data_IF_160994949631
#
_entry.id   IF_160994949631
#
_cell.length_a   1.000
_cell.length_b   1.000
_cell.length_c   1.000
_cell.angle_alpha   90.00
_cell.angle_beta   90.00
_cell.angle_gamma   90.00
#
_symmetry.space_group_name_H-M   'P 1'
#
loop_
_entity.id
_entity.type
_entity.pdbx_description
1 polymer ?
#
# COMPACT_ATOMS: atom_id res chain seq x y z
N UNK A 1 36.01 -10.40 -13.60
CA UNK A 1 36.28 -9.20 -14.54
C UNK A 1 35.03 -9.37 -14.20
N UNK A 2 34.05 -7.84 -13.44
CA UNK A 2 32.59 -7.29 -13.17
C UNK A 2 32.24 -7.14 -14.82
N UNK A 3 30.97 -7.78 -15.43
CA UNK A 3 30.49 -7.20 -16.76
C UNK A 3 29.96 -5.93 -16.26
N UNK A 4 30.64 -4.88 -16.39
CA UNK A 4 29.64 -3.36 -16.77
C UNK A 4 28.48 -3.40 -17.98
N UNK A 5 27.67 -4.23 -18.08
CA UNK A 5 26.71 -4.39 -18.49
C UNK A 5 25.92 -2.95 -18.41
N UNK A 6 26.10 -1.36 -18.85
CA UNK A 6 25.44 -0.61 -18.85
C UNK A 6 23.92 -0.60 -19.36
N UNK A 7 23.16 0.18 -18.45
CA UNK A 7 21.53 -0.09 -18.88
C UNK A 7 21.61 0.32 -19.68
N UNK A 8 20.79 -0.40 -20.61
CA UNK A 8 20.11 -0.66 -22.24
C UNK A 8 18.57 -0.02 -22.48
N UNK A 9 17.78 -0.21 -21.36
CA UNK A 9 16.73 0.22 -21.33
C UNK A 9 15.85 0.58 -20.03
N UNK A 10 14.66 1.22 -20.13
CA UNK A 10 14.42 1.33 -19.03
C UNK A 10 13.73 -0.16 -18.31
N UNK A 11 13.86 -0.17 -17.33
CA UNK A 11 13.14 -1.49 -16.80
C UNK A 11 14.31 -3.03 -16.83
N UNK A 12 15.71 -2.76 -16.81
CA UNK A 12 16.40 -3.86 -17.12
C UNK A 12 16.49 -3.93 -15.55
N UNK A 13 17.11 -4.98 -15.31
CA UNK A 13 16.89 -5.47 -14.03
C UNK A 13 18.09 -6.33 -13.62
N UNK A 14 18.54 -6.59 -12.68
CA UNK A 14 19.42 -8.05 -12.06
C UNK A 14 19.28 -8.18 -11.06
N UNK A 15 18.97 -9.79 -10.75
CA UNK A 15 18.45 -10.75 -10.28
C UNK A 15 19.88 -11.31 -9.85
N UNK A 16 20.80 -10.31 -8.38
CA UNK A 16 21.92 -10.51 -7.62
C UNK A 16 21.57 -11.97 -6.58
N UNK A 17 20.12 -12.40 -6.24
CA UNK A 17 19.89 -13.67 -5.42
C UNK A 17 18.90 -14.24 -5.89
N UNK A 18 18.34 -15.36 -5.65
CA UNK A 18 17.42 -15.97 -6.12
C UNK A 18 17.40 -17.33 -5.63
N UNK A 19 17.36 -17.75 -4.24
CA UNK A 19 17.70 -18.94 -4.01
C UNK A 19 16.61 -19.40 -2.91
N UNK A 20 16.07 -20.88 -2.91
CA UNK A 20 15.48 -21.58 -2.24
C UNK A 20 16.09 -22.42 -1.05
N UNK A 21 15.82 -22.59 -0.32
CA UNK A 21 16.02 -23.21 0.95
C UNK A 21 15.65 -23.93 1.94
N UNK A 22 15.86 -25.11 1.29
CA UNK A 22 14.66 -25.83 2.50
C UNK A 22 14.56 -26.37 3.54
N UNK A 23 14.09 -27.11 4.25
CA UNK A 23 13.66 -27.57 5.60
C UNK A 23 15.14 -28.34 6.08
N UNK A 24 15.63 -28.67 5.28
CA UNK A 24 16.87 -28.93 5.84
C UNK A 24 17.99 -28.26 5.23
N UNK A 25 18.25 -27.19 5.11
CA UNK A 25 19.20 -26.08 5.00
C UNK A 25 19.90 -26.30 3.44
N UNK A 26 19.02 -27.16 2.39
CA UNK A 26 19.92 -27.60 1.18
C UNK A 26 19.37 -25.67 0.61
N UNK A 27 20.58 -25.46 -0.54
CA UNK A 27 20.05 -24.41 -0.97
C UNK A 27 20.11 -24.60 -2.62
N UNK A 28 19.28 -24.04 -3.04
CA UNK A 28 19.09 -24.04 -4.55
C UNK A 28 18.81 -22.79 -5.00
N UNK A 29 19.47 -22.97 -6.36
CA UNK A 29 19.61 -21.46 -7.13
C UNK A 29 18.49 -21.69 -8.15
N UNK A 30 17.52 -20.53 -8.05
CA UNK A 30 16.46 -20.59 -8.64
C UNK A 30 16.53 -19.68 -9.40
N UNK A 31 17.55 -19.41 -10.14
CA UNK A 31 18.00 -17.82 -11.35
C UNK A 31 17.20 -18.31 -12.70
N UNK A 32 18.74 -19.85 -13.25
CA UNK A 32 18.33 -20.37 -14.05
C UNK A 32 16.55 -20.74 -14.66
N UNK A 33 15.91 -21.44 -13.47
CA UNK A 33 14.36 -21.73 -13.76
C UNK A 33 13.44 -20.52 -13.82
N UNK A 34 13.83 -19.18 -13.56
CA UNK A 34 13.03 -17.95 -13.58
C UNK A 34 12.37 -17.67 -14.39
N UNK A 35 10.57 -18.10 -15.06
CA UNK A 35 10.06 -17.31 -15.69
C UNK A 35 9.39 -15.92 -15.30
N UNK A 36 8.53 -15.99 -14.10
CA UNK A 36 8.15 -14.48 -13.77
C UNK A 36 8.26 -14.77 -12.10
N UNK A 37 8.80 -13.79 -11.62
CA UNK A 37 8.37 -12.93 -10.22
C UNK A 37 7.25 -12.22 -10.18
N UNK A 38 6.69 -12.44 -9.49
CA UNK A 38 5.53 -10.76 -8.79
C UNK A 38 5.61 -11.24 -7.38
N UNK A 39 6.06 -9.75 -6.89
CA UNK A 39 6.24 -9.20 -5.59
C UNK A 39 4.67 -7.92 -5.48
N UNK A 40 3.78 -8.57 -4.50
CA UNK A 40 2.62 -7.55 -4.36
C UNK A 40 3.11 -6.40 -3.02
N UNK A 41 2.92 -4.97 -2.73
CA UNK A 41 2.83 -4.79 -1.49
C UNK A 41 1.52 -3.97 -1.83
N UNK A 42 0.84 -3.33 -0.74
CA UNK A 42 -0.51 -3.05 -0.21
C UNK A 42 -0.61 -2.38 0.63
N UNK A 43 -0.94 -1.37 0.90
CA UNK A 43 -1.07 -0.38 1.73
C UNK A 43 -2.30 -0.70 3.35
N UNK A 44 -3.12 -1.66 2.34
CA UNK A 44 -4.20 -2.32 2.94
C UNK A 44 -4.08 -4.00 3.57
N UNK A 45 -2.37 -4.25 3.52
CA UNK A 45 -2.17 -5.88 3.60
C UNK A 45 -0.90 -5.02 4.84
N UNK A 46 -1.19 -6.27 5.56
CA UNK A 46 0.11 -6.15 6.76
C UNK A 46 1.50 -7.03 6.80
N UNK A 47 1.10 -7.55 5.09
CA UNK A 47 2.55 -8.15 4.75
C UNK A 47 2.65 -8.40 3.17
N UNK A 48 3.76 -8.90 3.11
CA UNK A 48 3.92 -8.48 1.45
C UNK A 48 3.63 -10.28 0.72
N UNK A 49 3.19 -9.87 -0.35
CA UNK A 49 2.98 -11.87 -0.91
C UNK A 49 3.65 -11.14 -2.28
N UNK A 50 3.66 -12.81 -2.70
CA UNK A 50 3.94 -12.84 -4.02
C UNK A 50 4.02 -14.15 -4.79
N UNK A 51 4.43 -14.20 -5.92
CA UNK A 51 4.24 -15.74 -6.37
C UNK A 51 5.47 -15.77 -7.39
N UNK A 52 6.28 -16.82 -7.47
CA UNK A 52 7.12 -17.26 -8.93
C UNK A 52 6.75 -18.05 -9.49
N UNK A 53 7.15 -18.53 -10.76
CA UNK A 53 6.91 -19.40 -11.92
C UNK A 53 8.29 -19.59 -12.09
N UNK A 54 8.10 -21.29 -12.19
CA UNK A 54 9.35 -21.99 -12.41
C UNK A 54 9.38 -22.90 -13.18
N UNK A 55 9.96 -22.89 -14.34
CA UNK A 55 10.34 -24.15 -15.32
C UNK A 55 11.63 -25.15 -15.20
N UNK A 56 11.06 -26.14 -14.38
CA UNK A 56 12.44 -27.21 -13.96
C UNK A 56 12.68 -28.05 -15.10
N UNK A 57 13.42 -28.22 -15.33
CA UNK A 57 14.16 -29.09 -16.53
C UNK A 57 15.12 -30.12 -15.65
N UNK A 58 15.39 -30.04 -14.15
CA UNK A 58 16.54 -30.68 -12.75
C UNK A 58 15.65 -31.33 -12.88
N UNK A 59 14.41 -31.48 -12.63
CA UNK A 59 13.56 -32.35 -11.64
C UNK A 59 13.77 -31.70 -10.11
N UNK A 60 13.43 -30.59 -9.87
CA UNK A 60 13.86 -30.40 -8.68
C UNK A 60 12.95 -30.69 -7.85
N UNK A 61 11.77 -30.23 -8.28
CA UNK A 61 10.49 -30.70 -7.00
C UNK A 61 10.49 -32.37 -6.33
N UNK A 62 10.94 -33.21 -7.17
CA UNK A 62 11.37 -34.93 -6.71
C UNK A 62 12.57 -34.92 -5.34
N UNK A 63 14.23 -34.07 -6.14
CA UNK A 63 14.69 -33.83 -5.26
C UNK A 63 14.81 -32.97 -3.98
N UNK A 64 13.79 -32.01 -3.94
CA UNK A 64 13.80 -30.96 -2.74
C UNK A 64 12.34 -31.67 -2.50
N UNK A 65 11.86 -31.88 -1.20
CA UNK A 65 10.70 -32.01 -1.09
C UNK A 65 9.97 -30.33 -0.62
N UNK A 66 9.34 -29.93 -1.59
CA UNK A 66 8.60 -28.79 -1.48
C UNK A 66 7.15 -28.81 -0.80
N UNK A 67 7.44 -28.31 0.33
CA UNK A 67 6.12 -28.82 1.48
C UNK A 67 5.87 -27.84 2.00
N UNK A 68 6.14 -26.34 1.92
CA UNK A 68 5.54 -25.39 2.30
C UNK A 68 6.27 -24.60 3.88
N UNK A 69 7.37 -25.18 3.57
CA UNK A 69 8.48 -24.78 4.86
C UNK A 69 9.79 -23.86 4.51
N UNK A 70 9.82 -23.90 2.99
CA UNK A 70 11.16 -23.95 2.43
C UNK A 70 11.16 -21.84 2.96
N UNK A 71 12.33 -21.34 2.95
CA UNK A 71 12.85 -20.03 2.65
C UNK A 71 12.95 -19.48 1.16
N UNK A 72 12.56 -18.48 0.41
CA UNK A 72 12.82 -18.27 -0.78
C UNK A 72 13.76 -17.04 -0.42
N UNK A 73 15.06 -16.59 -0.57
CA UNK A 73 15.88 -15.21 -0.18
C UNK A 73 15.76 -14.79 -2.08
N UNK A 74 15.55 -13.53 -1.99
CA UNK A 74 14.95 -12.50 -2.64
C UNK A 74 16.20 -11.18 -3.05
N UNK A 75 16.79 -11.26 -3.88
CA UNK A 75 17.54 -9.62 -3.61
C UNK A 75 17.61 -9.36 -5.69
N UNK A 76 17.23 -8.25 -5.78
CA UNK A 76 17.02 -8.11 -6.85
C UNK A 76 17.11 -6.67 -7.22
N UNK A 77 18.15 -5.68 -7.85
CA UNK A 77 18.27 -4.30 -8.39
C UNK A 77 17.86 -3.47 -9.87
N UNK A 78 17.26 -2.93 -9.84
CA UNK A 78 17.29 -1.68 -10.70
C UNK A 78 18.76 -1.16 -11.20
N UNK A 79 19.37 -1.09 -12.25
CA UNK A 79 20.99 -0.90 -12.32
C UNK A 79 20.93 0.35 -12.07
N UNK A 80 19.92 1.34 -12.81
CA UNK A 80 20.29 3.01 -12.56
C UNK A 80 19.22 3.39 -11.45
N UNK A 81 19.05 2.49 -10.21
CA UNK A 81 18.58 3.09 -8.97
C UNK A 81 19.70 2.42 -7.73
N UNK A 82 20.01 3.24 -6.89
CA UNK A 82 20.84 2.93 -5.95
C UNK A 82 20.58 1.54 -4.63
N UNK A 83 18.80 1.73 -4.20
CA UNK A 83 18.18 0.78 -3.74
C UNK A 83 18.19 -0.58 -4.43
N UNK A 84 18.45 -1.88 -3.55
CA UNK A 84 17.74 -2.92 -3.85
C UNK A 84 16.41 -3.27 -3.27
N UNK A 85 15.53 -4.04 -3.80
CA UNK A 85 14.77 -5.00 -2.99
C UNK A 85 15.44 -6.09 -2.77
N UNK A 86 15.71 -6.71 -1.41
CA UNK A 86 15.89 -7.71 -0.67
C UNK A 86 15.74 -7.98 0.75
N UNK A 87 14.68 -9.31 0.64
CA UNK A 87 14.17 -10.27 1.48
C UNK A 87 13.96 -11.43 1.36
N UNK A 88 13.75 -12.04 2.79
CA UNK A 88 13.63 -13.19 2.54
C UNK A 88 11.85 -13.96 3.06
N UNK A 89 11.48 -14.85 2.39
CA UNK A 89 10.15 -14.96 2.63
C UNK A 89 9.99 -16.23 2.60
N UNK A 90 8.73 -16.65 3.04
CA UNK A 90 8.74 -18.61 3.10
C UNK A 90 7.53 -18.79 1.98
N UNK A 91 8.00 -20.35 1.85
CA UNK A 91 7.02 -20.65 1.08
C UNK A 91 5.64 -21.68 1.69
N UNK A 92 4.74 -21.06 1.42
CA UNK A 92 3.26 -21.51 1.88
C UNK A 92 2.63 -22.51 1.14
N UNK A 93 2.70 -22.34 -0.61
CA UNK A 93 2.07 -22.97 -1.06
C UNK A 93 2.32 -23.34 -2.69
N UNK A 94 2.51 -24.53 -3.28
CA UNK A 94 2.37 -24.83 -4.28
C UNK A 94 1.49 -25.01 -5.27
N UNK A 95 1.35 -24.24 -6.68
CA UNK A 95 -0.04 -24.46 -7.63
C UNK A 95 0.32 -24.70 -9.05
N UNK A 96 -0.58 -25.03 -9.73
CA UNK A 96 0.10 -25.44 -11.40
C UNK A 96 0.62 -26.22 -11.80
N UNK A 97 1.15 -26.95 -11.63
CA UNK A 97 2.08 -27.92 -11.18
C UNK A 97 1.72 -28.85 -13.06
N UNK A 98 2.39 -28.43 -14.02
CA UNK A 98 2.47 -29.18 -15.35
C UNK A 98 3.37 -29.83 -15.88
N UNK A 99 3.51 -31.06 -16.18
CA UNK A 99 4.53 -31.73 -16.40
C UNK A 99 4.52 -31.67 -18.09
N UNK A 100 5.69 -31.21 -19.25
CA UNK A 100 5.60 -30.91 -20.15
C UNK A 100 6.23 -31.98 -20.59
N UNK A 101 5.68 -33.02 -21.71
CA UNK A 101 6.28 -34.41 -21.48
C UNK A 101 7.23 -34.18 -22.93
N UNK A 102 7.19 -33.81 -23.49
CA UNK A 102 8.05 -33.61 -24.74
C UNK A 102 9.59 -32.73 -24.46
N UNK A 103 9.16 -32.12 -23.27
CA UNK A 103 10.59 -31.27 -23.15
C UNK A 103 11.18 -31.98 -21.87
N UNK A 104 10.67 -33.17 -21.23
CA UNK A 104 11.17 -33.64 -20.23
C UNK A 104 11.25 -32.10 -18.70
N UNK A 105 10.27 -30.90 -19.15
CA UNK A 105 10.28 -29.93 -18.54
C UNK A 105 9.15 -30.23 -17.48
N UNK A 106 8.80 -29.51 -16.44
CA UNK A 106 7.84 -29.26 -15.72
C UNK A 106 7.79 -27.78 -15.58
N UNK A 107 6.41 -27.23 -15.07
CA UNK A 107 6.79 -25.76 -14.29
C UNK A 107 5.64 -25.53 -13.77
N UNK A 108 5.88 -25.05 -12.68
CA UNK A 108 4.68 -24.79 -11.42
C UNK A 108 4.75 -23.54 -11.07
N UNK A 109 4.05 -22.69 -10.15
CA UNK A 109 4.26 -21.97 -9.26
C UNK A 109 4.23 -22.18 -7.75
N UNK A 110 5.16 -21.27 -7.10
CA UNK A 110 5.81 -21.13 -5.59
C UNK A 110 5.02 -19.87 -4.97
N UNK A 111 3.83 -20.01 -4.28
CA UNK A 111 3.66 -18.96 -3.18
C UNK A 111 4.37 -18.53 -2.60
N UNK A 112 4.81 -17.27 -1.68
CA UNK A 112 5.15 -17.03 -0.74
C UNK A 112 4.59 -15.69 -0.05
N UNK A 113 5.29 -15.47 1.30
CA UNK A 113 4.95 -14.61 2.07
C UNK A 113 5.98 -13.58 2.70
N UNK A 114 5.69 -13.37 3.40
CA UNK A 114 6.61 -12.36 4.62
C UNK A 114 6.91 -13.19 5.79
N UNK A 115 7.67 -13.62 6.10
CA UNK A 115 7.68 -14.27 7.23
C UNK A 115 7.18 -14.58 8.50
N UNK A 116 7.06 -12.67 9.11
CA UNK A 116 5.88 -12.17 9.97
C UNK A 116 4.85 -12.57 10.03
N UNK A 117 4.28 -13.06 8.83
CA UNK A 117 2.82 -13.65 8.62
C UNK A 117 2.99 -14.82 9.13
N UNK A 118 3.90 -15.97 9.70
CA UNK A 118 3.55 -16.83 9.79
C UNK A 118 3.66 -17.27 11.14
N UNK A 119 4.31 -15.99 11.85
CA UNK A 119 4.69 -15.70 13.06
C UNK A 119 3.14 -15.23 13.81
N UNK A 120 2.40 -13.95 13.35
CA UNK A 120 1.34 -13.66 13.55
C UNK A 120 0.14 -14.68 14.02
N UNK A 121 0.04 -15.46 12.33
CA UNK A 121 -1.03 -16.36 13.00
C UNK A 121 -0.98 -17.67 13.88
N UNK A 122 0.08 -17.97 14.18
CA UNK A 122 0.60 -18.91 15.15
C UNK A 122 0.70 -18.21 16.63
N UNK A 123 0.35 -17.09 17.26
CA UNK A 123 0.42 -16.11 18.22
C UNK A 123 -0.96 -15.72 18.63
N UNK A 124 -1.93 -16.81 19.18
CA UNK A 124 -2.76 -15.68 19.95
C UNK A 124 -2.55 -15.03 21.19
N UNK A 125 -3.20 -14.03 21.12
CA UNK A 125 -2.61 -12.79 22.59
C UNK A 125 -3.46 -12.90 23.12
N UNK A 126 -3.76 -13.33 24.95
CA UNK A 126 -4.79 -12.80 25.95
C UNK A 126 -4.03 -11.78 26.80
N UNK A 127 -3.40 -11.20 26.53
CA UNK A 127 -2.43 -10.48 27.18
C UNK A 127 -3.12 -9.38 27.34
N UNK A 128 -3.44 -8.35 28.46
CA UNK A 128 -3.66 -6.72 28.72
C UNK A 128 -2.70 -6.05 28.25
N UNK A 129 -2.98 -4.83 27.68
CA UNK A 129 -2.58 -3.38 27.26
C UNK A 129 -2.91 -2.35 27.69
N UNK A 130 -2.48 -1.51 28.15
CA UNK A 130 -2.90 0.11 28.63
C UNK A 130 -1.53 0.66 28.07
N UNK A 131 -2.13 1.94 27.72
CA UNK A 131 -1.28 2.93 27.83
C UNK A 131 -1.69 3.96 25.85
N UNK A 132 -0.64 5.08 25.56
CA UNK A 132 -1.16 5.57 24.34
C UNK A 132 -0.70 4.36 23.01
N UNK A 133 -2.11 4.51 22.18
CA UNK A 133 -2.06 3.24 20.60
C UNK A 133 -0.65 3.10 19.94
N UNK A 134 0.17 4.14 19.93
CA UNK A 134 1.77 4.49 19.27
C UNK A 134 2.96 3.22 19.69
N UNK A 135 2.47 3.63 21.42
CA UNK A 135 3.45 3.06 22.41
C UNK A 135 3.04 1.50 22.35
N UNK A 136 2.15 0.87 22.44
CA UNK A 136 1.02 -0.24 22.04
C UNK A 136 1.67 -1.10 21.06
N UNK A 137 1.81 -0.21 19.87
CA UNK A 137 1.61 -0.92 18.66
C UNK A 137 3.33 -1.01 18.55
N UNK A 138 4.21 -0.49 18.71
CA UNK A 138 5.31 -0.37 19.11
C UNK A 138 5.92 -1.46 19.88
N UNK A 139 5.44 -1.94 21.19
CA UNK A 139 5.30 -3.09 21.63
C UNK A 139 5.25 -4.38 21.22
N UNK A 140 4.30 -4.15 20.83
CA UNK A 140 3.31 -5.83 19.98
C UNK A 140 4.42 -5.82 18.56
N UNK A 141 5.12 -4.63 18.20
CA UNK A 141 5.83 -5.05 16.65
C UNK A 141 6.82 -5.87 17.44
N UNK A 142 8.10 -5.23 18.39
CA UNK A 142 8.88 -5.73 19.00
C UNK A 142 8.84 -6.86 19.73
N UNK A 143 7.71 -7.15 20.65
CA UNK A 143 7.92 -8.57 21.52
C UNK A 143 7.40 -9.96 20.59
N UNK A 144 6.57 -9.34 19.70
CA UNK A 144 5.35 -10.55 19.16
C UNK A 144 6.15 -11.02 18.09
N UNK A 145 6.63 -9.66 16.94
CA UNK A 145 7.03 -9.28 15.36
C UNK A 145 8.40 -9.98 15.57
N UNK A 146 8.94 -9.01 15.63
CA UNK A 146 10.33 -9.02 15.35
C UNK A 146 11.25 -9.63 16.40
N UNK A 147 11.39 -10.17 17.53
CA UNK A 147 11.67 -10.76 18.38
C UNK A 147 11.50 -12.23 17.78
N UNK A 148 10.07 -12.57 17.09
CA UNK A 148 10.29 -14.33 16.39
C UNK A 148 10.69 -14.03 15.48
N UNK A 149 10.86 -13.18 14.34
CA UNK A 149 11.81 -13.17 13.08
C UNK A 149 12.84 -13.36 13.59
N UNK A 150 13.53 -12.70 14.13
CA UNK A 150 15.15 -12.56 14.53
C UNK A 150 16.04 -13.70 15.18
N UNK A 151 15.15 -14.58 16.26
CA UNK A 151 14.86 -16.20 16.60
C UNK A 151 15.32 -16.63 15.49
N UNK A 152 14.19 -17.02 14.36
CA UNK A 152 14.32 -17.66 13.42
C UNK A 152 15.35 -17.94 12.82
N UNK A 153 15.81 -16.39 11.67
CA UNK A 153 16.32 -16.17 11.55
C UNK A 153 17.97 -16.71 11.94
N UNK A 154 18.17 -16.50 13.50
CA UNK A 154 19.09 -17.01 13.98
C UNK A 154 19.54 -18.26 13.89
N UNK A 155 18.51 -19.87 13.71
CA UNK A 155 18.51 -20.93 13.81
C UNK A 155 18.60 -21.23 12.63
N UNK A 156 18.49 -20.20 11.33
CA UNK A 156 18.43 -20.26 9.82
C UNK A 156 20.01 -20.91 9.12
N UNK A 157 19.92 -21.19 7.79
CA UNK A 157 21.30 -21.02 7.26
C UNK A 157 21.81 -19.69 6.91
N UNK A 158 23.52 -20.04 7.03
CA UNK A 158 24.11 -18.83 7.02
C UNK A 158 23.61 -17.81 5.82
N UNK A 159 23.29 -18.21 4.88
CA UNK A 159 22.75 -17.21 4.05
C UNK A 159 21.10 -16.64 3.88
N UNK A 160 20.53 -16.72 4.94
CA UNK A 160 19.44 -16.19 5.33
C UNK A 160 20.20 -14.98 6.44
N UNK A 161 20.81 -15.27 7.17
CA UNK A 161 21.45 -14.83 8.61
C UNK A 161 22.54 -12.96 7.56
N UNK A 162 22.70 -13.56 6.31
CA UNK A 162 23.66 -12.47 5.59
C UNK A 162 22.96 -11.46 4.81
N UNK A 163 21.49 -11.89 4.77
CA UNK A 163 20.44 -10.53 3.93
C UNK A 163 19.87 -10.19 5.94
N UNK A 164 20.46 -9.06 5.64
CA UNK A 164 20.13 -8.51 7.02
C UNK A 164 18.57 -7.66 6.81
N UNK A 165 17.65 -8.59 7.26
CA UNK A 165 16.05 -8.80 6.99
C UNK A 165 15.67 -7.31 8.66
N UNK A 166 16.16 -6.52 8.75
CA UNK A 166 16.22 -5.59 9.33
C UNK A 166 15.02 -4.52 8.73
N UNK A 167 13.46 -5.00 9.20
CA UNK A 167 12.16 -4.47 8.10
C UNK A 167 11.82 -3.68 9.35
N UNK A 168 12.51 -2.46 9.52
CA UNK A 168 11.98 -1.85 11.05
C UNK A 168 10.44 -1.21 11.14
N UNK A 169 9.76 -0.97 12.17
CA UNK A 169 8.65 -0.20 12.43
C UNK A 169 9.13 1.03 12.28
N UNK A 170 8.45 2.11 11.16
CA UNK A 170 8.05 3.43 11.47
C UNK A 170 7.14 4.16 11.52
N UNK A 171 7.13 4.41 13.26
CA UNK A 171 5.11 5.00 13.24
C UNK A 171 5.75 6.56 12.96
N UNK A 172 5.07 6.87 11.63
CA UNK A 172 5.18 7.95 11.29
C UNK A 172 4.09 9.05 11.88
N UNK A 173 2.79 8.61 12.55
CA UNK A 173 1.61 8.91 12.61
C UNK A 173 1.30 9.27 14.49
N UNK A 174 1.99 10.27 15.08
CA UNK A 174 1.43 9.91 16.41
C UNK A 174 0.01 9.76 17.15
N UNK A 175 -0.30 9.12 17.94
CA UNK A 175 -2.08 9.01 18.67
C UNK A 175 -1.74 9.52 20.16
N UNK A 176 -3.26 10.24 19.94
CA UNK A 176 -3.28 11.21 21.45
C UNK A 176 -3.85 10.27 22.37
N UNK A 177 -4.64 9.35 21.83
CA UNK A 177 -5.57 8.76 22.99
C UNK A 177 -4.84 7.69 23.48
N UNK A 178 -4.87 7.36 24.90
CA UNK A 178 -4.71 5.97 25.73
C UNK A 178 -5.94 5.24 25.85
N UNK A 179 -5.84 4.01 25.42
CA UNK A 179 -6.56 2.52 25.82
C UNK A 179 -6.59 1.40 26.71
N UNK A 180 -7.35 0.80 27.00
CA UNK A 180 -7.11 -0.20 28.23
C UNK A 180 -8.04 -1.00 27.45
N UNK A 181 -7.66 -2.32 27.14
CA UNK A 181 -8.10 -3.46 26.72
C UNK A 181 -7.29 -4.99 27.37
N UNK A 182 -8.17 -6.11 26.77
CA UNK A 182 -7.38 -7.86 27.43
C UNK A 182 -7.31 -7.90 25.63
N UNK A 183 -6.94 -8.50 25.13
CA UNK A 183 -6.87 -8.85 24.02
C UNK A 183 -7.30 -10.34 23.90
N UNK A 184 -8.74 -11.18 22.95
CA UNK A 184 -9.43 -11.79 23.24
C UNK A 184 -9.05 -13.07 22.55
N UNK A 185 -7.55 -13.44 22.41
CA UNK A 185 -6.46 -14.53 21.49
C UNK A 185 -6.88 -13.89 19.99
N UNK A 186 -6.55 -12.35 20.03
CA UNK A 186 -6.60 -12.02 18.50
C UNK A 186 -4.97 -11.87 18.06
N UNK A 187 -4.57 -12.10 17.39
CA UNK A 187 -3.14 -11.96 16.42
C UNK A 187 -2.54 -10.75 16.52
N UNK A 188 -0.91 -10.82 16.39
CA UNK A 188 -0.54 -9.49 16.66
C UNK A 188 -1.12 -8.09 15.84
N UNK A 189 -0.98 -8.73 14.19
CA UNK A 189 -1.68 -8.00 13.49
C UNK A 189 -3.11 -7.79 13.51
N UNK A 190 -3.96 -8.27 13.73
CA UNK A 190 -5.18 -8.10 14.39
C UNK A 190 -5.27 -7.07 15.38
N UNK A 191 -4.76 -7.44 16.74
CA UNK A 191 -4.42 -6.03 17.75
C UNK A 191 -4.08 -5.10 17.09
N UNK A 192 -3.10 -4.55 16.37
CA UNK A 192 -2.82 -3.71 15.86
C UNK A 192 -3.66 -2.77 14.92
N UNK A 193 -3.83 -3.91 13.95
CA UNK A 193 -5.59 -3.22 13.07
C UNK A 193 -6.76 -2.66 13.82
N UNK A 194 -7.13 -3.62 15.35
CA UNK A 194 -8.15 -3.09 15.85
C UNK A 194 -7.33 -1.45 16.67
N UNK A 195 -6.22 -1.44 16.92
CA UNK A 195 -5.83 -0.43 17.50
C UNK A 195 -5.63 0.64 16.56
N UNK A 196 -5.23 0.70 15.05
CA UNK A 196 -5.79 1.46 14.43
C UNK A 196 -7.47 1.85 13.65
N UNK A 197 -7.69 1.16 14.21
CA UNK A 197 -9.62 1.77 14.27
C UNK A 197 -9.74 2.36 15.06
N UNK A 198 -9.03 2.46 16.41
CA UNK A 198 -9.29 3.48 17.70
C UNK A 198 -8.56 4.38 17.94
N UNK A 199 -7.20 4.78 16.84
CA UNK A 199 -6.48 5.60 16.72
C UNK A 199 -7.17 6.87 16.63
N UNK A 200 -6.63 7.80 17.72
CA UNK A 200 -7.29 9.54 17.02
C UNK A 200 -5.74 10.27 16.97
N UNK A 201 -5.46 11.18 15.87
CA UNK A 201 -4.33 11.32 15.64
C UNK A 201 -3.82 12.72 16.71
N UNK A 202 -2.62 13.05 17.26
CA UNK A 202 -2.32 13.86 18.27
C UNK A 202 -2.56 15.26 16.94
N UNK A 203 -2.48 15.22 15.89
CA UNK A 203 -2.79 16.41 14.69
C UNK A 203 -4.27 17.40 14.56
N UNK A 204 -5.15 16.41 14.61
CA UNK A 204 -6.29 16.34 15.48
C UNK A 204 -7.07 16.63 13.27
N UNK A 205 -6.01 16.16 12.76
CA UNK A 205 -5.99 16.18 10.85
C UNK A 205 -6.53 14.91 10.13
N UNK A 206 -5.51 13.85 11.07
CA UNK A 206 -5.43 12.74 10.51
C UNK A 206 -6.48 11.65 11.03
N UNK A 207 -7.47 11.06 10.28
CA UNK A 207 -8.63 9.91 10.71
C UNK A 207 -8.27 8.41 10.58
N UNK A 208 -7.59 8.39 9.63
CA UNK A 208 -7.42 6.79 8.39
C UNK A 208 -6.15 6.14 9.02
N UNK A 209 -6.11 5.75 9.73
CA UNK A 209 -4.92 5.12 10.58
C UNK A 209 -4.91 3.69 9.82
N UNK A 210 -3.59 3.29 9.11
CA UNK A 210 -3.16 1.91 8.63
C UNK A 210 -1.40 1.41 9.24
N UNK A 211 -1.70 0.03 8.83
CA UNK A 211 -0.44 -0.48 9.45
C UNK A 211 -0.41 -1.20 8.37
N UNK A 212 1.23 -1.81 7.55
CA UNK A 212 1.19 -2.14 5.92
C UNK A 212 2.45 -2.08 6.36
N UNK A 213 3.09 -3.64 5.64
CA UNK A 213 4.31 -3.66 5.34
C UNK A 213 4.73 -3.02 3.58
N UNK A 214 5.91 -2.39 3.51
CA UNK A 214 6.68 -1.85 1.91
C UNK A 214 7.68 -3.33 2.02
N UNK A 215 8.27 -2.77 0.75
CA UNK A 215 9.51 -3.46 0.67
C UNK A 215 10.96 -2.88 1.36
N UNK A 216 10.39 -2.07 2.03
CA UNK A 216 11.73 -1.58 3.03
C UNK A 216 11.52 -1.28 4.42
N UNK A 217 10.14 -1.50 4.80
CA UNK A 217 9.72 -1.33 6.32
C UNK A 217 8.51 -1.68 6.70
N UNK A 218 7.83 -1.67 7.82
CA UNK A 218 6.60 -1.83 8.51
C UNK A 218 6.01 -0.32 8.60
N UNK A 219 5.04 0.33 8.42
CA UNK A 219 4.64 1.55 8.67
C UNK A 219 3.19 1.80 9.68
N UNK A 220 3.31 2.23 10.60
CA UNK A 220 1.82 2.63 11.64
C UNK A 220 2.00 3.94 11.00
N UNK A 221 0.91 4.25 10.33
CA UNK A 221 0.54 5.88 9.95
C UNK A 221 -0.74 6.00 9.55
N UNK A 222 -1.27 7.27 9.25
CA UNK A 222 -2.71 7.66 8.71
C UNK A 222 -2.29 8.13 7.14
N UNK A 223 -3.51 7.90 6.33
CA UNK A 223 -3.45 8.05 4.78
C UNK A 223 -3.33 9.37 4.66
N UNK A 224 -3.67 10.81 5.39
CA UNK A 224 -3.78 12.04 5.68
C UNK A 224 -2.38 12.13 6.21
N UNK A 225 -1.48 11.28 6.93
CA UNK A 225 0.14 11.79 7.02
C UNK A 225 0.72 11.61 5.68
N UNK A 226 0.57 10.68 5.15
CA UNK A 226 0.93 10.24 3.70
C UNK A 226 0.78 10.89 2.50
N UNK A 227 -0.66 12.01 2.49
CA UNK A 227 -0.50 13.05 1.81
C UNK A 227 0.22 14.29 2.18
N UNK A 228 0.23 14.75 3.37
CA UNK A 228 0.86 15.76 4.58
C UNK A 228 2.38 15.57 4.02
N UNK A 229 3.26 13.87 4.05
CA UNK A 229 4.19 14.00 4.06
C UNK A 229 5.13 14.69 2.22
N UNK A 230 4.53 14.13 1.64
CA UNK A 230 4.63 14.52 0.41
C UNK A 230 4.41 15.56 -0.76
N UNK A 231 3.90 17.20 0.74
CA UNK A 231 3.41 18.11 -0.05
C UNK A 231 4.60 18.93 0.94
N UNK A 232 4.83 18.89 2.18
CA UNK A 232 5.67 19.24 2.92
C UNK A 232 7.16 19.23 2.81
N UNK A 233 7.32 17.56 2.43
CA UNK A 233 8.65 17.26 2.61
C UNK A 233 9.24 17.57 1.07
N UNK A 234 8.44 17.39 -0.05
CA UNK A 234 8.62 17.31 -1.40
C UNK A 234 9.04 16.39 -2.09
N UNK A 235 8.30 15.41 -1.35
CA UNK A 235 8.61 13.36 -1.11
C UNK A 235 8.48 12.89 -2.83
N UNK A 236 7.60 13.95 -3.42
CA UNK A 236 6.64 13.07 -4.80
C UNK A 236 8.13 12.23 -5.59
N UNK A 237 7.69 10.85 -5.82
CA UNK A 237 8.55 10.12 -6.59
C UNK A 237 8.75 10.53 -8.04
N UNK A 238 8.48 11.16 -8.24
CA UNK A 238 8.50 12.41 -9.77
C UNK A 238 7.12 12.58 -11.14
N UNK A 239 7.23 13.08 -11.81
CA UNK A 239 6.08 13.07 -12.80
C UNK A 239 5.82 11.89 -14.04
N UNK A 240 5.23 10.97 -14.24
CA UNK A 240 4.57 10.19 -14.55
C UNK A 240 3.57 10.95 -15.92
N UNK A 241 4.21 10.51 -16.85
CA UNK A 241 2.91 10.84 -17.80
C UNK A 241 2.41 9.33 -18.84
N UNK A 242 1.42 9.58 -19.57
CA UNK A 242 0.86 8.73 -20.40
C UNK A 242 1.89 8.89 -22.48
N UNK A 243 1.98 9.79 -22.03
CA UNK A 243 2.70 10.24 -24.06
C UNK A 243 3.91 9.97 -23.77
N UNK A 244 5.18 9.89 -24.82
CA UNK A 244 6.21 10.41 -25.75
C UNK A 244 6.38 11.35 -25.81
N UNK A 245 5.01 12.01 -26.40
CA UNK A 245 4.47 13.21 -27.24
C UNK A 245 4.90 14.68 -26.34
N UNK A 246 5.42 14.33 -25.01
CA UNK A 246 6.16 15.80 -24.15
C UNK A 246 7.96 15.42 -24.16
N UNK A 247 8.30 14.35 -24.62
CA UNK A 247 9.49 14.34 -24.66
C UNK A 247 10.13 14.18 -26.16
N UNK A 248 10.38 15.65 -26.26
CA UNK A 248 11.52 16.13 -27.51
C UNK A 248 12.30 15.17 -27.85
N UNK A 249 12.98 14.07 -28.37
CA UNK A 249 14.38 13.59 -28.74
C UNK A 249 14.96 14.56 -29.16
N UNK A 250 16.18 15.59 -28.40
CA UNK A 250 16.52 16.69 -28.48
C UNK A 250 18.18 16.00 -29.36
N UNK A 251 18.09 14.91 -29.35
CA UNK A 251 19.65 14.23 -29.83
C UNK A 251 19.08 12.83 -29.92
N UNK A 252 19.57 11.90 -30.98
CA UNK A 252 18.53 10.78 -31.39
C UNK A 252 19.71 9.49 -30.86
N UNK A 253 19.61 9.55 -29.22
CA UNK A 253 19.65 8.77 -27.84
C UNK A 253 18.51 8.72 -27.20
N UNK A 254 17.89 7.42 -26.69
CA UNK A 254 16.58 7.58 -26.03
C UNK A 254 16.68 8.16 -24.67
N UNK A 255 16.09 8.97 -23.84
CA UNK A 255 16.47 9.58 -22.69
C UNK A 255 16.06 8.45 -21.52
N UNK A 256 16.76 7.25 -21.39
CA UNK A 256 16.57 6.45 -20.36
C UNK A 256 15.83 7.07 -19.24
N UNK A 257 15.94 8.05 -18.45
CA UNK A 257 15.94 8.30 -17.60
C UNK A 257 14.30 8.71 -17.72
N UNK A 258 14.17 9.22 -18.79
CA UNK A 258 12.37 9.61 -18.55
C UNK A 258 11.33 8.43 -19.06
N UNK A 259 12.13 7.62 -19.60
CA UNK A 259 11.43 6.56 -19.81
C UNK A 259 11.32 5.88 -18.83
N UNK A 260 11.40 5.78 -17.64
CA UNK A 260 10.94 5.22 -16.37
C UNK A 260 9.79 6.10 -15.76
N UNK A 261 9.38 7.06 -16.63
CA UNK A 261 8.29 8.27 -15.85
C UNK A 261 7.27 7.96 -16.76
N UNK A 262 7.34 7.17 -17.83
CA UNK A 262 6.28 6.31 -18.82
C UNK A 262 5.75 5.44 -18.97
N UNK A 263 4.16 5.87 -18.63
CA UNK A 263 3.16 5.15 -18.59
C UNK A 263 3.46 4.57 -19.70
N UNK A 264 3.17 2.88 -19.87
CA UNK A 264 2.92 1.73 -21.10
C UNK A 264 1.48 1.65 -21.23
N UNK A 265 0.80 1.34 -20.06
CA UNK A 265 -0.72 1.29 -19.85
C UNK A 265 -0.98 1.61 -19.13
N UNK A 266 -2.25 2.32 -19.66
CA UNK A 266 -3.22 2.87 -18.10
C UNK A 266 -5.16 2.47 -18.55
N UNK A 267 -4.94 1.59 -17.43
CA UNK A 267 -6.41 1.54 -16.89
C UNK A 267 -7.77 2.08 -15.71
N UNK A 268 -8.35 2.32 -16.37
CA UNK A 268 -9.08 3.33 -15.45
C UNK A 268 -9.95 2.36 -14.36
N UNK A 269 -9.67 2.07 -13.46
CA UNK A 269 -10.77 0.82 -12.42
C UNK A 269 -12.11 1.42 -12.12
N UNK A 270 -11.75 2.38 -11.40
CA UNK A 270 -13.07 3.46 -10.59
C UNK A 270 -12.76 4.95 -11.16
N UNK A 271 -14.05 5.30 -11.89
CA UNK A 271 -14.25 6.98 -10.98
C UNK A 271 -15.56 6.92 -10.30
N UNK A 272 -15.97 8.05 -10.29
CA UNK A 272 -16.67 9.05 -9.53
C UNK A 272 -18.12 8.04 -9.69
N UNK A 273 -18.84 7.37 -8.95
CA UNK A 273 -20.51 6.37 -8.90
C UNK A 273 -21.27 7.49 -7.87
N UNK A 274 -21.52 8.23 -8.05
CA UNK A 274 -22.43 9.37 -7.07
C UNK A 274 -23.57 8.34 -6.18
N UNK A 275 -24.02 7.40 -7.04
CA UNK A 275 -25.52 6.72 -6.67
C UNK A 275 -24.74 5.85 -5.99
N UNK A 276 -23.78 5.01 -5.79
CA UNK A 276 -22.81 4.42 -4.47
C UNK A 276 -22.29 5.20 -3.71
N UNK A 277 -22.26 6.63 -3.72
CA UNK A 277 -21.55 7.45 -2.89
C UNK A 277 -22.59 8.10 -2.23
N UNK A 278 -23.74 8.44 -2.52
CA UNK A 278 -25.18 8.57 -1.42
C UNK A 278 -25.51 7.15 -1.09
N UNK A 279 -25.84 5.80 -1.39
CA UNK A 279 -25.96 4.98 -0.65
C UNK A 279 -25.15 4.13 0.62
N UNK A 280 -23.75 4.55 0.54
CA UNK A 280 -22.62 4.01 1.23
C UNK A 280 -22.64 5.19 2.33
N UNK A 281 -23.37 6.75 1.97
CA UNK A 281 -22.66 7.87 2.84
C UNK A 281 -21.49 8.21 2.71
N UNK A 282 -21.22 8.80 1.76
CA UNK A 282 -20.21 9.44 1.38
C UNK A 282 -20.25 11.12 1.86
N UNK A 283 -21.09 11.68 0.87
CA UNK A 283 -21.37 13.49 1.52
C UNK A 283 -22.15 13.02 3.18
N UNK A 284 -22.87 12.17 3.46
CA UNK A 284 -23.36 12.82 4.34
C UNK A 284 -23.50 11.62 5.08
N UNK A 285 -23.56 10.78 6.93
CA UNK A 285 -23.87 9.93 7.23
C UNK A 285 -23.97 10.32 8.74
N UNK A 286 -24.74 9.40 9.02
CA UNK A 286 -25.20 9.72 10.36
C UNK A 286 -25.04 8.33 11.80
N UNK A 287 -24.21 8.65 12.55
CA UNK A 287 -23.68 7.89 13.88
C UNK A 287 -24.59 8.11 15.01
N UNK A 288 -25.18 6.41 15.19
CA UNK A 288 -25.93 6.47 16.89
C UNK A 288 -24.95 5.97 17.48
N UNK A 289 -24.16 6.23 18.63
CA UNK A 289 -23.59 5.59 19.54
C UNK A 289 -24.20 5.42 20.54
N UNK A 290 -24.62 3.74 21.08
CA UNK A 290 -25.18 3.51 22.23
C UNK A 290 -23.95 3.11 23.59
N UNK A 291 -24.42 4.04 24.34
CA UNK A 291 -23.71 3.43 25.71
C UNK A 291 -24.51 3.10 26.56
N UNK A 292 -23.95 1.27 26.78
CA UNK A 292 -24.99 0.25 27.82
C UNK A 292 -25.06 1.08 29.09
N UNK A 293 -23.76 1.30 29.81
CA UNK A 293 -23.56 1.43 30.55
C UNK A 293 -24.87 2.66 31.74
N UNK A 294 -24.56 3.89 30.94
CA UNK A 294 -25.27 5.08 30.86
C UNK A 294 -26.68 5.04 30.76
N UNK A 295 -26.48 3.79 29.82
CA UNK A 295 -28.40 3.95 29.34
C UNK A 295 -28.60 4.81 28.29
N UNK A 296 -27.35 5.70 27.47
CA UNK A 296 -27.50 6.59 26.59
C UNK A 296 -27.08 6.86 25.42
N UNK A 297 -27.85 7.44 24.31
CA UNK A 297 -27.17 7.05 23.04
C UNK A 297 -27.63 8.69 22.36
N UNK A 298 -26.53 8.62 21.70
CA UNK A 298 -26.25 9.95 21.02
C UNK A 298 -26.34 9.73 19.21
N UNK A 299 -26.84 10.92 19.00
CA UNK A 299 -27.04 10.79 17.04
C UNK A 299 -25.84 12.18 16.87
N UNK A 300 -25.05 11.32 15.93
CA UNK A 300 -24.25 12.43 15.25
C UNK A 300 -24.97 12.48 13.69
N UNK A 301 -24.33 13.66 13.13
CA UNK A 301 -24.69 13.67 11.50
C UNK A 301 -23.29 14.21 11.00
N UNK A 302 -22.70 13.19 10.32
CA UNK A 302 -21.46 14.26 9.46
C UNK A 302 -21.56 14.67 7.99
N UNK A 303 -21.30 15.53 7.81
CA UNK A 303 -21.06 16.48 6.46
C UNK A 303 -20.18 16.75 5.94
N UNK A 304 -19.61 15.59 5.14
CA UNK A 304 -18.54 15.48 4.19
C UNK A 304 -17.73 17.81 3.84
N UNK A 305 -18.38 18.04 3.08
CA UNK A 305 -18.46 19.15 2.75
C UNK A 305 -17.89 19.97 3.63
N UNK A 306 -18.70 20.15 4.34
CA UNK A 306 -18.50 21.01 5.80
C UNK A 306 -17.05 20.71 6.67
N UNK A 307 -16.59 19.27 6.45
CA UNK A 307 -15.52 18.92 7.15
C UNK A 307 -14.13 18.34 5.62
N UNK A 308 -14.53 18.95 5.01
CA UNK A 308 -13.46 18.44 3.98
C UNK A 308 -12.06 19.99 3.91
N UNK A 309 -12.22 20.94 4.24
CA UNK A 309 -11.29 21.92 4.02
C UNK A 309 -10.74 21.55 5.16
N UNK A 310 -10.64 20.72 6.12
CA UNK A 310 -10.20 20.30 7.67
C UNK A 310 -9.21 19.72 7.65
N UNK A 311 -9.05 18.87 6.15
CA UNK A 311 -8.23 17.95 6.09
C UNK A 311 -6.79 18.26 5.41
N UNK A 312 -6.16 16.51 5.12
CA UNK A 312 -5.00 16.84 4.39
C UNK A 312 -5.15 16.02 2.64
N UNK A 313 -5.00 16.56 1.87
CA UNK A 313 -5.63 15.88 0.94
C UNK A 313 -4.66 15.34 -0.61
N UNK A 314 -4.73 14.62 -1.36
CA UNK A 314 -3.68 14.64 -2.54
C UNK A 314 -3.39 15.69 -3.02
N UNK A 315 -4.07 16.62 -3.53
CA UNK A 315 -3.77 18.22 -3.71
C UNK A 315 -3.24 19.09 -2.71
N UNK A 316 -3.21 18.83 -1.75
CA UNK A 316 -2.95 19.85 -0.62
C UNK A 316 -3.91 20.34 0.48
N UNK A 317 -3.32 21.28 0.65
CA UNK A 317 -4.43 21.77 2.04
C UNK A 317 -5.16 22.54 1.48
N UNK A 318 -6.58 22.66 1.72
CA UNK A 318 -7.77 23.86 0.99
C UNK A 318 -8.13 23.66 0.09
N UNK A 319 -7.48 22.28 -0.64
CA UNK A 319 -7.93 22.56 -2.01
C UNK A 319 -9.49 21.76 -2.40
N UNK A 320 -10.26 21.82 -3.47
CA UNK A 320 -11.75 21.42 -3.57
C UNK A 320 -11.60 20.05 -3.81
N UNK A 321 -13.15 19.97 -3.28
CA UNK A 321 -13.28 18.46 -3.51
C UNK A 321 -13.11 17.74 -4.81
N UNK A 322 -13.53 16.70 -5.29
CA UNK A 322 -13.55 15.98 -6.50
C UNK A 322 -15.06 16.85 -6.91
N UNK A 323 -15.45 17.61 -8.34
CA UNK A 323 -17.24 18.07 -8.46
C UNK A 323 -17.81 16.77 -7.90
N UNK A 324 -18.97 18.00 -7.05
CA UNK A 324 -19.66 16.63 -6.69
C UNK A 324 -21.13 17.49 -6.88
N UNK A 325 -22.25 17.27 -7.33
CA UNK A 325 -23.18 17.85 -6.99
C UNK A 325 -23.76 18.42 -5.78
N UNK A 326 -23.83 19.28 -5.43
CA UNK A 326 -23.44 19.68 -3.79
C UNK A 326 -25.28 20.51 -3.31
N UNK A 327 -26.17 20.22 -4.07
CA UNK A 327 -27.78 20.36 -3.25
C UNK A 327 -28.29 19.77 -2.06
N UNK A 328 -28.23 20.60 -1.39
CA UNK A 328 -28.42 20.47 0.09
C UNK A 328 -29.36 19.01 0.58
N UNK A 329 -30.37 19.02 -0.97
CA UNK A 329 -31.57 17.82 -0.48
C UNK A 329 -30.97 16.30 -0.70
N UNK A 330 -29.63 16.67 -1.37
CA UNK A 330 -29.28 15.02 -1.95
C UNK A 330 -28.03 14.99 -0.71
N UNK A 331 -28.01 15.69 0.53
CA UNK A 331 -26.97 15.91 1.85
C UNK A 331 -27.91 15.00 3.02
N UNK A 332 -28.31 13.95 2.99
CA UNK A 332 -29.45 13.06 4.20
C UNK A 332 -28.45 12.45 4.91
N UNK A 333 -28.16 13.02 6.17
CA UNK A 333 -27.03 12.18 6.81
C UNK A 333 -28.43 10.35 7.57
N UNK A 334 -29.47 11.00 6.95
CA UNK A 334 -30.54 9.54 7.49
C UNK A 334 -30.68 8.61 6.55
N UNK A 335 -29.77 8.25 5.27
CA UNK A 335 -30.02 7.47 4.18
C UNK A 335 -28.57 6.99 5.00
N UNK A 336 -27.91 6.97 5.55
CA UNK A 336 -26.89 6.07 5.88
C UNK A 336 -26.55 6.12 7.16
N UNK A 337 -27.13 5.05 8.13
CA UNK A 337 -27.03 5.10 9.75
C UNK A 337 -26.09 3.96 9.81
N UNK A 338 -25.14 4.02 10.79
CA UNK A 338 -24.09 3.45 11.17
C UNK A 338 -24.35 2.92 13.27
N UNK A 339 -24.56 2.47 13.77
CA UNK A 339 -24.12 1.96 14.78
C UNK A 339 -23.07 1.72 15.76
N UNK A 340 -22.58 2.43 16.85
CA UNK A 340 -21.52 1.74 17.27
C UNK A 340 -21.92 1.88 18.94
N UNK A 341 -21.83 0.45 19.73
CA UNK A 341 -21.70 0.33 20.75
C UNK A 341 -20.45 1.25 21.35
N UNK A 342 -20.73 2.06 22.54
CA UNK A 342 -19.45 2.70 23.09
C UNK A 342 -19.22 1.93 24.88
N UNK A 343 -17.69 1.92 24.66
CA UNK A 343 -17.17 1.27 25.81
C UNK A 343 -16.24 2.38 26.47
N UNK A 344 -16.94 3.18 27.65
CA UNK A 344 -16.74 4.44 28.21
C UNK A 344 -15.12 4.20 28.39
N UNK A 345 -15.23 2.81 29.38
CA UNK A 345 -13.74 2.48 29.95
C UNK A 345 -12.84 1.69 29.05
N UNK A 346 -12.97 2.05 27.63
CA UNK A 346 -11.66 1.78 26.99
C UNK A 346 -10.70 2.47 26.95
N UNK A 347 -11.40 3.78 26.85
CA UNK A 347 -10.25 4.98 26.75
C UNK A 347 -9.96 6.16 28.46
N UNK A 348 -8.61 5.77 28.72
CA UNK A 348 -8.65 6.11 29.79
C UNK A 348 -9.11 7.56 30.38
N UNK A 349 -8.23 8.44 28.81
CA UNK A 349 -8.30 9.91 28.81
C UNK A 349 -9.73 10.62 28.89
N UNK A 350 -10.86 10.46 28.37
CA UNK A 350 -11.98 10.90 28.20
C UNK A 350 -13.21 9.54 28.31
N UNK A 351 -13.28 8.87 29.34
CA UNK A 351 -14.77 8.52 29.80
C UNK A 351 -16.18 9.24 29.33
N UNK A 352 -16.14 10.14 29.94
CA UNK A 352 -17.44 11.01 29.80
C UNK A 352 -17.27 11.38 28.67
N UNK A 353 -16.47 11.48 27.90
CA UNK A 353 -16.61 12.04 26.58
C UNK A 353 -16.95 11.14 25.09
N UNK A 354 -16.48 10.19 24.92
CA UNK A 354 -16.26 8.98 24.24
C UNK A 354 -17.31 8.71 22.99
N UNK A 355 -18.65 9.86 23.14
CA UNK A 355 -19.32 9.71 21.90
C UNK A 355 -19.38 10.82 21.56
N UNK A 356 -18.84 11.88 21.45
CA UNK A 356 -18.04 12.86 20.79
C UNK A 356 -16.93 12.63 19.98
N UNK A 357 -15.67 11.82 20.96
CA UNK A 357 -14.62 11.62 19.64
C UNK A 357 -15.04 10.63 19.05
N UNK A 358 -15.53 9.04 19.17
CA UNK A 358 -16.63 8.84 18.32
C UNK A 358 -16.76 9.04 16.61
N UNK A 359 -17.76 10.45 17.10
CA UNK A 359 -18.00 11.03 15.79
C UNK A 359 -17.10 11.44 14.92
N UNK A 360 -15.79 12.33 15.61
CA UNK A 360 -14.83 12.34 14.74
C UNK A 360 -14.10 11.48 13.82
N UNK A 361 -14.13 9.98 14.45
CA UNK A 361 -13.44 8.93 13.97
C UNK A 361 -14.04 8.79 12.96
N UNK A 362 -15.59 8.37 13.32
CA UNK A 362 -16.05 7.01 12.28
C UNK A 362 -17.25 7.73 10.77
N UNK A 363 -17.35 9.13 11.01
CA UNK A 363 -18.16 9.66 10.12
C UNK A 363 -17.42 10.14 9.42
N UNK A 364 -16.20 11.17 9.34
CA UNK A 364 -15.22 11.42 8.68
C UNK A 364 -14.30 10.14 8.29
N UNK A 365 -13.76 9.15 8.95
CA UNK A 365 -13.51 7.85 8.29
C UNK A 365 -13.64 7.05 7.47
N UNK A 366 -14.72 6.75 7.28
CA UNK A 366 -16.03 6.48 6.58
C UNK A 366 -16.21 7.08 5.13
N UNK A 367 -16.55 8.67 4.84
CA UNK A 367 -16.19 9.29 3.94
C UNK A 367 -14.69 9.66 3.44
N UNK A 368 -14.00 9.97 4.37
CA UNK A 368 -12.51 10.04 3.70
C UNK A 368 -11.57 8.44 2.60
N UNK A 369 -12.19 7.48 3.27
CA UNK A 369 -11.98 5.56 2.76
C UNK A 369 -12.69 5.26 1.54
N UNK A 370 -14.16 5.94 1.19
CA UNK A 370 -14.82 6.61 -0.02
C UNK A 370 -14.56 7.45 -0.88
N UNK A 371 -13.82 8.45 -0.38
CA UNK A 371 -13.12 9.22 -1.45
C UNK A 371 -11.95 8.88 -2.33
N UNK A 372 -10.98 7.79 -1.89
CA UNK A 372 -10.10 6.78 -2.31
C UNK A 372 -11.01 6.14 -3.14
N UNK A 373 -12.20 5.69 -3.17
CA UNK A 373 -12.57 4.66 -4.75
C UNK A 373 -12.95 6.07 -5.51
N UNK A 374 -13.28 6.82 -5.43
CA UNK A 374 -13.90 8.23 -6.93
C UNK A 374 -12.95 8.31 -7.75
N UNK A 375 -11.87 8.26 -7.77
CA UNK A 375 -10.59 8.22 -8.98
C UNK A 375 -9.32 7.04 -8.55
N UNK A 376 -9.83 6.17 -8.99
CA UNK A 376 -8.55 5.05 -9.29
C UNK A 376 -7.86 4.06 -10.51
N UNK A 377 -7.06 4.52 -11.09
CA UNK A 377 -6.29 4.40 -12.11
C UNK A 377 -4.62 2.80 -11.38
N UNK A 378 -5.38 2.18 -12.85
CA UNK A 378 -3.40 1.12 -12.63
C UNK A 378 -3.11 2.04 -13.81
N UNK A 379 -1.60 1.82 -13.49
CA UNK A 379 -0.36 2.73 -14.49
C UNK A 379 0.72 1.30 -14.75
N UNK A 380 1.24 1.19 -15.92
CA UNK A 380 2.11 -0.04 -16.17
C UNK A 380 3.15 0.70 -16.50
N UNK A 381 4.20 0.84 -15.82
CA UNK A 381 5.54 1.55 -15.88
C UNK A 381 7.07 0.87 -15.91
N UNK A 382 8.17 1.34 -16.17
CA UNK A 382 9.03 0.53 -16.03
C UNK A 382 9.10 0.28 -14.64
N UNK A 383 10.05 -0.93 -14.26
CA UNK A 383 10.23 -1.40 -12.96
C UNK A 383 11.50 -0.29 -12.48
N UNK A 384 10.82 0.09 -10.79
CA UNK A 384 12.10 0.77 -10.15
C UNK A 384 12.28 0.11 -8.70
N UNK A 385 12.91 0.09 -8.62
CA UNK A 385 13.22 -0.64 -6.52
C UNK A 385 13.51 0.26 -5.61
N UNK A 386 13.37 1.76 -5.89
CA UNK A 386 13.88 2.94 -4.82
C UNK A 386 11.82 3.15 -4.81
N UNK A 387 11.25 2.66 -5.41
CA UNK A 387 9.73 3.13 -5.48
C UNK A 387 8.95 2.30 -4.28
N UNK A 388 7.81 2.11 -3.34
CA UNK A 388 7.82 1.27 -2.48
C UNK A 388 5.52 1.92 -2.70
N UNK A 389 5.12 1.39 -1.90
CA UNK A 389 3.46 1.32 -1.13
C UNK A 389 3.38 2.89 -0.52
N UNK A 390 2.22 3.52 -0.71
CA UNK A 390 2.22 4.82 0.48
C UNK A 390 2.98 6.06 -0.01
N UNK A 391 3.27 6.58 -1.32
CA UNK A 391 4.04 7.11 -2.23
C UNK A 391 3.27 8.13 -2.83
N UNK A 392 3.48 9.54 -2.93
CA UNK A 392 2.70 10.35 -3.75
C UNK A 392 4.00 10.59 -4.94
N UNK A 393 2.95 10.41 -6.24
CA UNK A 393 3.42 10.87 -7.81
C UNK A 393 2.75 11.84 -8.04
N UNK A 394 3.33 12.61 -9.07
CA UNK A 394 2.39 13.50 -10.20
C UNK A 394 1.90 12.19 -11.35
N UNK A 395 0.70 12.51 -11.46
CA UNK A 395 0.12 11.89 -12.94
C UNK A 395 -0.34 13.27 -13.53
N UNK A 396 0.40 12.79 -14.98
CA UNK A 396 0.05 13.69 -16.37
C UNK A 396 -1.03 12.47 -17.52
N UNK A 397 -2.18 13.23 -17.39
CA UNK A 397 -3.23 12.58 -18.18
C UNK A 397 -3.29 13.55 -19.37
N UNK A 398 -3.03 13.67 -20.80
CA UNK A 398 -3.16 14.15 -21.96
C UNK A 398 -4.61 14.75 -21.77
N UNK A 399 -4.43 15.70 -22.64
CA UNK A 399 -6.73 16.14 -22.69
C UNK A 399 -6.84 16.28 -24.30
N UNK A 400 -7.93 15.52 -24.32
CA UNK A 400 -8.33 15.26 -25.99
C UNK A 400 -9.35 16.76 -26.20
N UNK A 401 -8.39 18.01 -26.49
CA UNK A 401 -8.50 19.16 -26.76
C UNK A 401 -8.56 19.42 -28.36
N UNK A 402 -9.75 19.91 -29.37
CA UNK A 402 -9.21 20.06 -30.74
C UNK A 402 -8.05 21.39 -30.69
N UNK A 403 -6.85 21.69 -30.86
CA UNK A 403 -6.04 22.23 -30.89
C UNK A 403 -6.58 23.44 -31.78
N UNK A 404 -7.43 24.56 -31.08
CA UNK A 404 -7.04 25.93 -31.42
C UNK A 404 -5.69 26.59 -31.67
N UNK A 405 -4.82 25.50 -31.16
CA UNK A 405 -3.26 26.72 -30.59
C UNK A 405 -2.38 25.96 -31.93
N UNK A 406 -1.67 27.61 -32.29
CA UNK A 406 -0.85 27.49 -33.19
C UNK A 406 0.60 26.80 -32.68
N UNK A 407 0.82 26.44 -31.02
CA UNK A 407 2.06 25.62 -31.04
C UNK A 407 1.39 24.06 -30.57
N UNK A 408 1.47 23.54 -31.71
CA UNK A 408 1.28 21.58 -31.68
C UNK A 408 2.31 20.99 -30.48
N UNK A 409 2.70 21.89 -30.17
CA UNK A 409 3.77 21.32 -29.21
C UNK A 409 3.68 20.92 -27.40
N UNK A 410 2.32 21.96 -26.79
CA UNK A 410 2.19 21.55 -25.65
C UNK A 410 0.65 20.71 -25.64
N UNK A 411 1.19 19.40 -25.06
CA UNK A 411 0.08 18.51 -24.72
C UNK A 411 -0.75 18.95 -23.29
N UNK A 412 -1.82 19.77 -23.84
CA UNK A 412 -3.08 20.33 -22.60
C UNK A 412 -3.43 19.13 -21.68
N UNK A 413 -2.77 19.01 -20.40
CA UNK A 413 -3.24 18.23 -19.16
C UNK A 413 -4.93 18.21 -19.21
N UNK A 414 -5.20 17.34 -18.98
CA UNK A 414 -6.86 17.07 -18.25
C UNK A 414 -6.62 17.10 -17.06
N UNK A 415 -6.94 18.34 -16.70
CA UNK A 415 -7.33 18.69 -14.87
C UNK A 415 -8.31 18.03 -14.01
N UNK A 416 -8.92 17.38 -14.86
CA UNK A 416 -9.66 16.43 -14.15
C UNK A 416 -8.32 15.25 -13.39
N UNK A 417 -8.12 14.78 -14.81
CA UNK A 417 -7.40 13.35 -14.33
C UNK A 417 -5.63 13.26 -13.84
N UNK A 418 -5.76 14.66 -14.59
CA UNK A 418 -3.79 14.88 -14.20
C UNK A 418 -3.57 15.25 -12.60
N UNK A 419 -2.51 15.25 -11.79
CA UNK A 419 -2.45 15.82 -10.28
C UNK A 419 -1.68 14.33 -9.68
N UNK A 420 -2.17 14.89 -8.71
CA UNK A 420 -1.19 13.91 -7.36
C UNK A 420 -1.74 13.16 -6.77
N UNK A 421 -1.05 11.84 -7.28
CA UNK A 421 -2.13 10.31 -6.87
C UNK A 421 -1.27 9.61 -5.65
N UNK A 422 -1.98 9.13 -4.76
CA UNK A 422 -1.24 7.88 -3.79
C UNK A 422 -1.12 6.69 -4.21
N UNK A 423 -0.58 6.26 -4.19
CA UNK A 423 0.19 4.53 -4.58
C UNK A 423 -0.31 3.49 -3.21
N UNK A 424 -1.33 3.42 -3.77
CA UNK A 424 -1.96 1.97 -2.83
C UNK A 424 -1.58 1.12 -2.73
N UNK A 425 -1.58 0.26 -3.90
CA UNK A 425 -0.56 -1.31 -4.32
C UNK A 425 0.26 -1.07 -5.62
N UNK A 426 1.32 -1.96 -5.53
CA UNK A 426 2.34 -2.16 -6.40
C UNK A 426 2.32 -3.41 -6.70
N UNK A 427 2.63 -3.97 -8.00
CA UNK A 427 2.85 -5.09 -8.47
C UNK A 427 4.33 -5.38 -9.27
N UNK A 428 5.33 -5.70 -8.32
CA UNK A 428 6.42 -5.53 -9.24
C UNK A 428 6.65 -7.14 -9.89
N UNK A 429 6.38 -6.99 -11.36
CA UNK A 429 6.70 -8.12 -12.06
C UNK A 429 8.06 -8.02 -12.99
N UNK A 430 8.69 -9.29 -12.64
CA UNK A 430 10.35 -9.24 -12.49
C UNK A 430 10.62 -10.40 -13.31
N UNK A 431 10.87 -10.58 -14.50
CA UNK A 431 11.64 -11.70 -15.31
C UNK A 431 13.45 -11.86 -15.26
N UNK A 432 13.78 -12.48 -16.00
CA UNK A 432 15.19 -12.63 -15.81
C UNK A 432 15.82 -11.61 -16.44
N UNK A 433 15.33 -10.80 -17.11
CA UNK A 433 15.83 -9.07 -18.15
C UNK A 433 15.00 -7.96 -17.91
N UNK A 434 14.09 -8.21 -17.60
CA UNK A 434 12.66 -7.09 -17.39
C UNK A 434 12.36 -6.89 -16.44
N UNK A 435 11.65 -5.93 -15.44
CA UNK A 435 11.25 -5.23 -14.43
C UNK A 435 10.04 -4.35 -14.66
N UNK A 436 8.84 -4.60 -14.46
CA UNK A 436 7.56 -3.99 -14.87
C UNK A 436 7.46 -3.77 -13.68
N UNK A 437 6.41 -2.24 -13.23
CA UNK A 437 5.41 -1.81 -11.97
C UNK A 437 4.26 -2.12 -12.57
N UNK A 438 3.06 -2.63 -11.72
CA UNK A 438 1.95 -2.48 -12.50
C UNK A 438 1.52 -1.38 -10.56
N UNK A 439 1.13 -0.36 -10.93
CA UNK A 439 0.81 0.94 -10.06
C UNK A 439 -0.61 1.09 -10.02
N UNK A 440 -1.07 0.88 -8.29
CA UNK A 440 -2.60 1.37 -8.17
C UNK A 440 -2.16 2.43 -7.62
N UNK A 441 -3.05 3.59 -8.36
CA UNK A 441 -2.62 4.85 -7.64
C UNK A 441 -4.30 5.54 -7.65
N UNK A 442 -4.85 5.98 -6.43
CA UNK A 442 -5.82 6.90 -6.42
C UNK A 442 -5.67 8.41 -6.00
N UNK A 443 -6.73 8.89 -6.27
CA UNK A 443 -6.47 11.04 -5.91
C UNK A 443 -7.92 11.35 -5.40
N UNK A 444 -8.41 11.73 -4.54
CA UNK A 444 -9.08 12.54 -3.34
C UNK A 444 -9.37 13.80 -3.70
N UNK A 445 -8.62 14.61 -4.60
CA UNK A 445 -8.96 15.61 -5.12
C UNK A 445 -8.59 16.79 -6.42
N UNK A 446 -9.18 17.74 -6.60
CA UNK A 446 -8.80 18.21 -7.86
C UNK A 446 -7.50 19.44 -7.37
N UNK A 447 -6.45 19.01 -8.56
CA UNK A 447 -5.03 20.10 -8.65
C UNK A 447 -5.28 21.78 -8.91
N UNK A 448 -6.83 22.06 -9.69
CA UNK A 448 -6.87 23.05 -10.21
C UNK A 448 -8.80 23.52 -9.76
N UNK A 449 -8.60 24.90 -9.17
CA UNK A 449 -10.19 25.24 -9.17
C UNK A 449 -10.72 25.56 -10.51
N UNK A 450 -11.96 24.56 -10.92
CA UNK A 450 -12.91 24.86 -12.16
C UNK A 450 -13.41 25.68 -11.57
N UNK A 451 -13.74 27.30 -12.42
CA UNK A 451 -14.75 27.93 -12.39
C UNK A 451 -15.71 26.83 -13.33
N UNK A 452 -16.95 26.69 -13.06
CA UNK A 452 -18.11 26.56 -13.64
C UNK A 452 -18.05 27.80 -14.24
N UNK A 453 -18.75 27.81 -15.62
CA UNK A 453 -19.25 28.99 -16.44
C UNK A 453 -19.95 28.86 -16.74
#
# INVERSE_FOLDING_TARGET
MADNQGVQKAGDVKIEQLKLISSTNVIYDLTEFLIELNLYEDIFSNYLTGSIVLSDSRNLFDMVPIIGEEYLVLKFITPSFPTSVQKTFRIYKTSDRQVVRDKNTQTYVLHFASIELFYDVLLPLFTPFEGEITDIVGDLFDSYIAENRDFQISEAADEIKEIENVTPLYVKSETANKVKFVSPGWTPFKCINWLASKSIPKDGKAKNFLFFESNKSFCFTSIETLFREAYEDNTSIGKYSISAAGIRQSDNRPDIDREYFLAKDVEMVDTTDHIKNYTNGYLANRLLTLDVYNKEYVVTDYDYINEYGKQYHTSGEGKKAMPIFTGDSLRNPATNISFYPVNPKLFNDFPDNVSEKMKDIYGNRKSSLLDLTNLRMNISVPGRTDVEVGRILYFSYPAVSPSDSSDANETQEDTNYSGYYLITAIRHKVSKMNHTMVMEIVKDSLTTEKTVK
#
